data_IF_551482596665
#
_entry.id   IF_551482596665
#
_cell.length_a   1.000
_cell.length_b   1.000
_cell.length_c   1.000
_cell.angle_alpha   90.00
_cell.angle_beta   90.00
_cell.angle_gamma   90.00
#
_symmetry.space_group_name_H-M   'P 1'
#
loop_
_entity.id
_entity.type
_entity.pdbx_description
1 polymer ?
#
# COMPACT_ATOMS: atom_id res chain seq x y z
N UNK A 1 -54.93 -6.68 42.45
CA UNK A 1 -54.56 -5.22 41.46
C UNK A 1 -53.31 -4.50 41.92
N UNK A 2 -53.23 -3.89 40.44
CA UNK A 2 -51.91 -3.49 40.70
C UNK A 2 -51.38 -1.98 41.19
N UNK A 3 -50.15 -1.79 41.88
CA UNK A 3 -49.53 -0.67 41.63
C UNK A 3 -48.03 -0.63 41.53
N UNK A 4 -47.76 -0.25 40.16
CA UNK A 4 -45.81 -0.75 39.83
C UNK A 4 -45.76 1.13 40.38
N UNK A 5 -45.30 1.14 41.69
CA UNK A 5 -44.56 2.12 41.70
C UNK A 5 -43.35 2.26 41.03
N UNK A 6 -43.39 2.98 40.13
CA UNK A 6 -42.49 3.89 39.47
C UNK A 6 -41.22 4.43 40.21
N UNK A 7 -40.06 3.89 40.65
CA UNK A 7 -39.10 4.36 40.98
C UNK A 7 -38.76 5.69 40.18
N UNK A 8 -39.17 6.72 40.87
CA UNK A 8 -38.60 8.02 40.47
C UNK A 8 -36.74 7.84 40.71
N UNK A 9 -36.08 7.84 39.73
CA UNK A 9 -34.94 7.91 39.52
C UNK A 9 -34.27 9.63 39.89
N UNK A 10 -33.98 10.14 40.97
CA UNK A 10 -33.11 11.06 41.55
C UNK A 10 -32.55 11.73 40.61
N UNK A 11 -32.89 13.12 40.40
CA UNK A 11 -32.60 14.19 39.42
C UNK A 11 -30.68 14.29 39.54
N UNK A 12 -30.60 13.93 41.25
CA UNK A 12 -29.36 13.92 41.64
C UNK A 12 -28.09 12.98 41.10
N UNK A 13 -28.46 11.62 40.75
CA UNK A 13 -27.76 11.05 40.30
C UNK A 13 -27.69 11.51 38.73
N UNK A 14 -28.57 11.78 37.95
CA UNK A 14 -28.35 12.43 36.18
C UNK A 14 -27.25 13.68 36.62
N UNK A 15 -27.55 14.47 38.19
CA UNK A 15 -26.73 15.78 37.98
C UNK A 15 -25.32 15.45 38.51
N UNK A 16 -25.18 14.31 39.27
CA UNK A 16 -23.77 13.79 39.39
C UNK A 16 -22.84 13.42 38.44
N UNK A 17 -23.54 12.55 37.46
CA UNK A 17 -22.87 11.98 36.14
C UNK A 17 -22.75 13.11 35.00
N UNK A 18 -23.62 14.09 35.22
CA UNK A 18 -23.16 15.37 34.21
C UNK A 18 -21.86 15.80 34.77
N UNK A 19 -21.82 15.98 36.11
CA UNK A 19 -20.86 17.02 36.60
C UNK A 19 -19.34 16.10 36.62
N UNK A 20 -19.59 14.80 36.72
CA UNK A 20 -18.58 14.18 36.48
C UNK A 20 -17.72 14.42 34.77
N UNK A 21 -19.02 14.08 34.16
CA UNK A 21 -18.97 14.26 32.71
C UNK A 21 -18.09 15.61 32.38
N UNK A 22 -18.71 16.73 32.98
CA UNK A 22 -18.34 18.47 33.17
C UNK A 22 -16.99 18.44 33.51
N UNK A 23 -16.52 17.74 35.00
CA UNK A 23 -15.20 17.70 35.56
C UNK A 23 -14.02 17.08 34.37
N UNK A 24 -14.68 16.05 33.68
CA UNK A 24 -13.34 15.25 32.94
C UNK A 24 -13.34 16.28 31.53
N UNK A 25 -14.63 17.04 30.73
CA UNK A 25 -14.58 17.65 30.07
C UNK A 25 -13.71 18.84 30.37
N UNK A 26 -13.57 19.50 31.62
CA UNK A 26 -13.12 20.35 31.51
C UNK A 26 -11.59 20.21 32.03
N UNK A 27 -11.45 19.39 32.63
CA UNK A 27 -10.11 19.15 32.49
C UNK A 27 -9.00 18.22 31.48
N UNK A 28 -9.81 18.12 30.37
CA UNK A 28 -9.16 17.95 28.95
C UNK A 28 -9.50 19.12 28.54
N UNK A 29 -10.31 19.93 28.66
CA UNK A 29 -10.03 21.12 27.81
C UNK A 29 -9.00 21.95 28.23
N UNK A 30 -8.62 21.96 29.70
CA UNK A 30 -7.69 22.79 30.65
C UNK A 30 -6.58 22.18 30.28
N UNK A 31 -6.64 20.70 30.18
CA UNK A 31 -4.90 20.57 29.33
C UNK A 31 -4.79 20.33 28.24
N UNK A 32 -6.00 20.49 27.12
CA UNK A 32 -5.22 21.24 25.95
C UNK A 32 -5.57 22.41 25.78
N UNK A 33 -5.91 23.33 26.40
CA UNK A 33 -5.58 24.63 26.57
C UNK A 33 -4.35 24.98 27.10
N UNK A 34 -3.72 24.67 27.90
CA UNK A 34 -2.43 24.75 28.54
C UNK A 34 -0.93 24.38 28.12
N UNK A 35 -1.12 22.86 27.51
CA UNK A 35 -0.30 21.76 27.33
C UNK A 35 -0.34 21.31 25.81
N UNK A 36 -1.96 21.75 25.28
CA UNK A 36 -1.45 21.48 23.92
C UNK A 36 -2.27 19.95 24.15
N UNK A 37 -1.80 19.24 22.90
CA UNK A 37 -2.06 17.50 22.51
C UNK A 37 -1.10 17.26 23.36
N UNK A 38 -1.10 16.03 23.60
CA UNK A 38 0.22 15.15 23.84
C UNK A 38 1.11 15.24 22.26
N UNK A 39 2.44 15.54 22.64
CA UNK A 39 3.60 15.19 21.58
C UNK A 39 3.16 14.10 20.68
N UNK A 40 2.08 12.60 20.97
CA UNK A 40 2.50 11.76 20.38
C UNK A 40 1.18 11.50 19.62
N UNK A 41 0.06 12.59 19.98
CA UNK A 41 -1.02 12.68 19.66
C UNK A 41 -1.24 14.43 18.22
N UNK A 42 -0.47 15.12 18.87
CA UNK A 42 -0.50 16.05 17.82
C UNK A 42 0.53 16.16 16.63
N UNK A 43 1.74 15.09 17.07
CA UNK A 43 2.16 14.30 15.80
C UNK A 43 1.39 13.56 14.85
N UNK A 44 0.48 13.19 15.08
CA UNK A 44 -0.43 11.89 14.12
C UNK A 44 -1.24 13.21 13.39
N UNK A 45 -1.79 13.94 14.49
CA UNK A 45 -2.85 15.03 13.67
C UNK A 45 -2.31 16.20 12.96
N UNK A 46 -0.96 16.55 13.36
CA UNK A 46 -0.48 17.90 12.74
C UNK A 46 0.48 17.07 11.79
N UNK A 47 0.98 16.02 11.59
CA UNK A 47 2.07 15.87 10.71
C UNK A 47 1.10 15.55 9.37
N UNK A 48 -0.13 15.54 9.04
CA UNK A 48 -0.93 15.66 8.08
C UNK A 48 -1.36 17.23 7.36
N UNK A 49 -1.45 17.72 8.34
CA UNK A 49 -1.98 18.78 8.02
C UNK A 49 -0.43 20.06 8.28
N UNK A 50 0.64 20.08 8.99
CA UNK A 50 2.10 20.52 8.97
C UNK A 50 2.45 20.07 7.49
N UNK A 51 2.84 19.08 7.03
CA UNK A 51 3.15 18.75 6.19
C UNK A 51 2.82 19.25 4.86
N UNK A 52 1.92 20.27 4.39
CA UNK A 52 1.30 20.71 3.18
C UNK A 52 1.56 22.58 3.79
N UNK A 53 1.78 22.64 5.04
CA UNK A 53 2.08 24.18 5.29
C UNK A 53 3.24 24.92 5.00
N UNK A 54 3.60 24.50 4.25
CA UNK A 54 5.47 24.66 4.08
C UNK A 54 5.81 24.12 2.34
N UNK A 55 4.49 24.02 1.66
CA UNK A 55 4.84 23.33 0.35
C UNK A 55 4.36 24.74 -0.47
N UNK A 56 5.73 25.32 -1.33
CA UNK A 56 5.63 26.27 -1.96
C UNK A 56 5.12 26.05 -3.30
N UNK A 57 4.32 26.90 -4.40
CA UNK A 57 3.84 26.38 -5.43
C UNK A 57 5.26 26.68 -6.18
N UNK A 58 4.88 25.89 -7.47
CA UNK A 58 5.86 26.09 -8.42
C UNK A 58 5.41 26.45 -9.42
N UNK A 59 6.35 27.41 -9.70
CA UNK A 59 6.12 28.22 -11.33
C UNK A 59 6.17 27.27 -12.44
N UNK A 60 5.31 27.98 -13.55
CA UNK A 60 5.34 26.80 -15.06
C UNK A 60 6.71 26.91 -15.39
N UNK A 61 7.47 27.45 -15.19
CA UNK A 61 9.29 27.53 -15.45
C UNK A 61 9.69 26.48 -14.78
N UNK A 62 9.45 26.34 -13.57
CA UNK A 62 10.17 25.40 -12.56
C UNK A 62 9.41 24.15 -12.86
N UNK A 63 7.97 23.89 -13.21
CA UNK A 63 7.22 22.55 -12.94
C UNK A 63 7.80 21.80 -14.55
N UNK A 64 8.01 22.78 -15.67
CA UNK A 64 9.04 22.47 -16.94
C UNK A 64 9.93 22.01 -16.58
N UNK A 65 11.09 22.78 -15.89
CA UNK A 65 12.57 22.08 -15.46
C UNK A 65 12.27 21.16 -15.01
N UNK A 66 11.91 20.85 -13.71
CA UNK A 66 11.66 19.41 -13.14
C UNK A 66 11.08 18.38 -14.44
N UNK A 67 10.04 18.53 -15.17
CA UNK A 67 9.51 17.22 -16.30
C UNK A 67 11.21 16.97 -16.80
N UNK A 68 11.63 18.14 -17.68
CA UNK A 68 12.32 18.19 -18.63
C UNK A 68 14.05 17.45 -17.51
N UNK A 69 13.62 17.86 -16.33
CA UNK A 69 15.20 16.83 -15.28
C UNK A 69 15.15 15.41 -15.29
N UNK A 70 13.48 14.89 -15.16
CA UNK A 70 13.48 13.64 -14.57
C UNK A 70 13.04 12.68 -15.83
N UNK A 71 13.36 13.50 -17.07
CA UNK A 71 12.82 12.62 -18.16
C UNK A 71 14.04 11.71 -18.95
N UNK A 72 13.30 10.61 -19.28
CA UNK A 72 14.36 9.58 -19.52
C UNK A 72 13.91 8.12 -19.53
N UNK A 73 14.84 7.18 -19.31
CA UNK A 73 14.06 5.86 -19.58
C UNK A 73 15.05 5.29 -17.42
N UNK A 74 13.78 4.93 -16.86
CA UNK A 74 14.16 4.08 -15.69
C UNK A 74 13.55 2.85 -15.58
N UNK A 75 14.46 2.00 -14.73
CA UNK A 75 14.32 0.93 -13.96
C UNK A 75 14.61 0.66 -12.55
N UNK A 76 13.61 0.04 -11.75
CA UNK A 76 13.29 -0.63 -10.51
C UNK A 76 12.84 -2.06 -10.95
N UNK A 77 14.18 -2.78 -10.28
CA UNK A 77 13.76 -4.38 -9.78
C UNK A 77 14.22 -4.89 -8.67
N UNK A 78 13.71 -5.92 -8.20
CA UNK A 78 13.68 -6.62 -6.88
C UNK A 78 15.43 -6.80 -6.59
N UNK A 79 15.85 -6.97 -5.95
CA UNK A 79 16.77 -7.20 -5.52
C UNK A 79 17.70 -8.49 -5.37
N UNK A 80 16.61 -9.55 -4.96
CA UNK A 80 16.94 -10.81 -5.51
C UNK A 80 16.48 -11.23 -6.40
N UNK A 81 16.99 -11.45 -7.72
CA UNK A 81 16.24 -12.21 -9.14
C UNK A 81 16.67 -13.30 -8.96
N UNK A 82 16.56 -14.29 -7.93
CA UNK A 82 16.83 -15.71 -7.54
C UNK A 82 14.97 -16.12 -7.07
N UNK A 83 15.16 -15.34 -6.49
CA UNK A 83 13.51 -15.21 -5.53
C UNK A 83 12.39 -15.66 -6.45
N UNK A 84 11.49 -16.70 -5.64
CA UNK A 84 10.48 -17.34 -5.86
C UNK A 84 9.44 -15.81 -6.41
N UNK A 85 9.52 -14.66 -6.25
CA UNK A 85 8.93 -13.47 -6.48
C UNK A 85 10.02 -12.22 -7.02
N UNK A 86 9.40 -12.12 -8.36
CA UNK A 86 10.68 -11.06 -8.93
C UNK A 86 9.59 -9.67 -9.93
N UNK A 87 10.02 -8.58 -9.29
CA UNK A 87 9.73 -7.53 -10.42
C UNK A 87 10.45 -6.84 -11.14
N UNK A 88 10.24 -6.47 -12.02
CA UNK A 88 10.99 -5.34 -13.14
C UNK A 88 9.95 -4.06 -13.51
N UNK A 89 10.04 -3.18 -12.99
CA UNK A 89 8.92 -1.86 -13.61
C UNK A 89 10.31 -0.69 -14.03
N UNK A 90 9.30 -0.70 -15.20
CA UNK A 90 10.05 0.41 -16.25
C UNK A 90 9.23 1.16 -16.37
N UNK A 91 10.14 2.67 -16.62
CA UNK A 91 9.10 3.96 -17.15
C UNK A 91 9.69 4.64 -17.53
N UNK A 92 9.28 5.27 -18.97
CA UNK A 92 9.56 6.42 -19.95
C UNK A 92 8.95 7.24 -19.31
N UNK A 93 9.63 8.72 -18.79
CA UNK A 93 9.18 9.99 -18.67
C UNK A 93 10.04 10.22 -19.71
N UNK A 94 8.74 11.03 -20.34
CA UNK A 94 9.09 12.56 -21.30
C UNK A 94 9.30 13.80 -20.87
N UNK A 95 9.99 14.71 -21.51
CA UNK A 95 9.84 16.32 -21.15
C UNK A 95 8.74 16.90 -20.82
N UNK A 96 7.53 16.37 -21.31
CA UNK A 96 6.49 17.24 -20.89
C UNK A 96 5.01 16.09 -20.20
N UNK A 97 5.85 15.57 -18.73
CA UNK A 97 5.54 14.90 -18.07
C UNK A 97 4.58 13.54 -18.43
N UNK A 98 4.51 13.11 -19.63
CA UNK A 98 3.84 11.73 -19.93
C UNK A 98 4.77 11.05 -19.55
N UNK A 99 4.06 9.96 -19.05
CA UNK A 99 4.47 8.39 -18.07
C UNK A 99 4.12 7.30 -19.37
N UNK A 100 4.93 6.57 -19.61
CA UNK A 100 4.79 4.95 -19.87
C UNK A 100 5.38 3.97 -19.00
N UNK A 101 4.28 3.22 -18.08
CA UNK A 101 5.22 2.47 -17.06
C UNK A 101 4.65 0.83 -17.53
N UNK A 102 5.70 0.03 -17.69
CA UNK A 102 5.30 -1.45 -17.19
C UNK A 102 5.94 -2.32 -16.47
N UNK A 103 4.95 -2.60 -15.78
CA UNK A 103 5.56 -3.50 -14.31
C UNK A 103 5.31 -4.94 -14.67
N UNK A 104 6.32 -5.64 -14.67
CA UNK A 104 6.37 -7.16 -14.88
C UNK A 104 6.43 -8.10 -13.29
N UNK A 105 5.35 -8.43 -13.44
CA UNK A 105 5.95 -9.77 -11.90
C UNK A 105 5.75 -11.32 -12.40
N UNK A 106 6.65 -11.53 -12.18
CA UNK A 106 7.15 -12.88 -12.52
C UNK A 106 6.67 -14.04 -11.17
N UNK A 107 6.30 -15.22 -10.58
CA UNK A 107 6.61 -15.32 -9.49
C UNK A 107 6.28 -16.80 -10.30
N UNK A 108 7.62 -17.82 -8.96
CA UNK A 108 7.35 -19.23 -9.24
C UNK A 108 7.01 -19.60 -7.73
N UNK A 109 5.83 -20.52 -7.54
CA UNK A 109 5.28 -21.47 -6.74
C UNK A 109 6.16 -22.55 -6.51
N UNK A 110 6.41 -23.08 -5.62
CA UNK A 110 6.64 -24.22 -4.45
C UNK A 110 6.39 -25.33 -5.36
N UNK A 111 5.28 -25.76 -5.78
CA UNK A 111 4.54 -26.72 -7.03
C UNK A 111 5.37 -26.88 -8.19
N UNK A 112 6.16 -26.05 -8.62
CA UNK A 112 6.94 -25.41 -10.15
C UNK A 112 6.14 -25.16 -10.79
N UNK A 113 4.73 -24.79 -10.76
CA UNK A 113 4.12 -23.60 -11.39
C UNK A 113 4.68 -22.28 -11.31
N UNK A 114 4.49 -21.91 -12.93
CA UNK A 114 4.77 -20.12 -12.87
C UNK A 114 3.60 -19.82 -13.12
N UNK A 115 3.46 -18.06 -12.69
CA UNK A 115 3.00 -17.26 -13.00
C UNK A 115 3.25 -15.66 -13.59
N UNK A 116 2.71 -15.25 -14.32
CA UNK A 116 3.16 -14.05 -14.74
C UNK A 116 2.55 -12.64 -14.89
N UNK A 117 2.53 -11.53 -14.01
CA UNK A 117 1.54 -10.36 -14.39
C UNK A 117 2.36 -8.96 -14.63
N UNK A 118 1.59 -8.78 -16.08
CA UNK A 118 1.80 -7.42 -16.74
C UNK A 118 1.24 -6.41 -15.62
N UNK A 119 1.40 -5.38 -15.96
CA UNK A 119 0.54 -4.33 -15.78
C UNK A 119 1.15 -2.81 -16.83
N UNK A 120 0.25 -1.95 -17.16
CA UNK A 120 0.90 -1.42 -18.58
C UNK A 120 -0.21 -0.43 -18.10
N UNK A 121 0.37 1.17 -18.10
CA UNK A 121 -0.11 2.17 -17.68
C UNK A 121 0.32 3.19 -18.99
N UNK A 122 -0.62 3.83 -19.04
CA UNK A 122 -1.00 5.41 -19.74
C UNK A 122 -0.70 6.32 -18.83
N UNK A 123 0.11 7.27 -18.83
CA UNK A 123 -0.05 8.34 -17.03
C UNK A 123 0.79 9.49 -17.67
N UNK A 124 0.28 11.07 -16.77
CA UNK A 124 0.78 11.87 -16.52
C UNK A 124 1.08 12.03 -15.31
N UNK A 125 2.27 13.35 -15.33
CA UNK A 125 2.30 13.62 -13.99
C UNK A 125 3.06 15.18 -14.21
N UNK A 126 2.45 15.82 -13.12
CA UNK A 126 2.56 17.46 -13.14
C UNK A 126 2.98 17.61 -11.57
N UNK A 127 4.59 18.07 -11.35
CA UNK A 127 5.05 18.78 -10.09
C UNK A 127 4.04 20.28 -9.81
N UNK A 128 3.44 20.46 -9.02
CA UNK A 128 2.48 21.38 -8.26
C UNK A 128 3.58 22.25 -7.06
N UNK A 129 3.80 21.32 -6.50
CA UNK A 129 4.54 21.97 -4.86
C UNK A 129 5.97 21.36 -4.84
N UNK A 130 6.98 21.90 -4.24
CA UNK A 130 7.82 22.09 -3.17
C UNK A 130 8.11 22.11 -1.99
N UNK A 131 8.91 21.61 -0.81
CA UNK A 131 9.34 22.07 0.82
C UNK A 131 10.80 23.01 -0.10
N UNK A 132 10.46 24.11 0.65
CA UNK A 132 11.58 25.16 0.42
C UNK A 132 13.25 24.49 0.52
N UNK A 133 13.91 24.42 -0.57
CA UNK A 133 15.36 23.98 -0.69
C UNK A 133 15.59 22.55 -0.50
N UNK A 134 14.66 21.77 -1.01
CA UNK A 134 14.61 20.33 -1.55
C UNK A 134 14.55 19.96 -2.76
N UNK A 135 15.46 18.98 -3.21
CA UNK A 135 15.19 18.19 -4.29
C UNK A 135 13.77 17.50 -4.45
N UNK A 136 12.86 17.62 -3.91
CA UNK A 136 11.81 16.56 -3.14
C UNK A 136 10.76 17.50 -3.91
N UNK A 137 9.85 17.22 -4.36
CA UNK A 137 8.52 17.57 -5.05
C UNK A 137 7.42 17.32 -5.23
N UNK A 138 6.47 17.59 -4.90
CA UNK A 138 4.49 16.94 -5.03
C UNK A 138 4.50 16.88 -6.35
N UNK A 139 3.84 16.05 -7.22
CA UNK A 139 3.41 15.74 -8.29
C UNK A 139 1.97 15.33 -8.10
N UNK A 140 1.18 15.79 -9.11
CA UNK A 140 -0.02 15.23 -9.79
C UNK A 140 0.22 13.94 -10.13
N UNK A 141 -0.55 12.67 -9.96
CA UNK A 141 0.02 11.63 -11.18
C UNK A 141 -1.81 11.38 -11.56
N UNK A 142 -1.29 11.30 -12.49
CA UNK A 142 -3.09 10.54 -13.44
C UNK A 142 -3.00 9.22 -14.44
N UNK A 143 -3.45 8.55 -14.03
CA UNK A 143 -3.64 7.65 -14.89
C UNK A 143 -4.70 7.94 -15.99
N UNK A 144 -4.50 7.65 -16.75
CA UNK A 144 -5.07 8.20 -18.67
C UNK A 144 -5.34 6.77 -18.76
N UNK A 145 -4.77 5.49 -18.71
CA UNK A 145 -5.32 4.45 -18.87
C UNK A 145 -4.39 3.57 -18.44
N UNK A 146 -4.97 1.94 -18.02
CA UNK A 146 -4.04 0.87 -18.19
C UNK A 146 -4.54 -0.42 -18.13
N UNK A 147 -3.84 -1.14 -18.48
CA UNK A 147 -3.89 -2.66 -18.76
C UNK A 147 -3.48 -3.46 -17.86
N UNK A 148 -3.82 -4.73 -17.63
CA UNK A 148 -3.51 -6.23 -17.26
C UNK A 148 -3.25 -7.01 -18.22
N UNK A 149 -2.32 -7.76 -18.10
CA UNK A 149 -1.93 -8.94 -18.79
C UNK A 149 -1.31 -10.08 -17.65
N UNK A 150 -2.34 -10.95 -17.72
CA UNK A 150 -2.46 -11.89 -16.60
C UNK A 150 -3.07 -13.15 -16.97
N UNK A 151 -1.66 -14.02 -17.41
CA UNK A 151 -1.47 -15.48 -17.87
C UNK A 151 -1.55 -15.26 -18.96
N UNK A 152 -1.67 -14.21 -19.76
CA UNK A 152 -1.94 -14.11 -21.42
C UNK A 152 -3.14 -13.49 -21.62
N UNK A 153 -4.16 -13.59 -20.24
CA UNK A 153 -5.25 -12.74 -20.76
C UNK A 153 -5.36 -11.10 -20.72
N UNK A 154 -6.11 -10.39 -21.42
CA UNK A 154 -5.98 -9.00 -21.33
C UNK A 154 -7.03 -8.35 -20.59
N UNK A 155 -7.33 -7.40 -19.55
CA UNK A 155 -8.20 -7.03 -19.11
C UNK A 155 -7.54 -5.54 -18.82
N UNK A 156 -9.05 -4.44 -18.58
CA UNK A 156 -8.36 -2.82 -18.67
C UNK A 156 -8.77 -2.49 -17.37
N UNK A 157 -8.18 -1.94 -16.80
CA UNK A 157 -8.24 -1.36 -15.50
C UNK A 157 -9.07 0.32 -15.65
N UNK A 158 -9.41 0.53 -14.32
CA UNK A 158 -9.72 2.18 -14.45
C UNK A 158 -9.06 3.17 -14.94
N UNK A 159 -9.80 4.37 -15.70
CA UNK A 159 -8.79 4.89 -16.37
C UNK A 159 -9.30 6.14 -15.53
N UNK A 160 -8.30 7.40 -16.32
CA UNK A 160 -8.75 8.81 -15.22
C UNK A 160 -8.19 8.61 -13.48
N UNK A 161 -7.99 7.94 -12.89
CA UNK A 161 -7.53 7.53 -11.64
C UNK A 161 -6.60 8.54 -11.33
N UNK A 162 -7.04 9.90 -10.24
CA UNK A 162 -5.74 10.61 -10.18
C UNK A 162 -5.20 10.36 -8.37
N UNK A 163 -3.59 9.99 -8.48
CA UNK A 163 -3.33 10.03 -7.45
C UNK A 163 -1.88 11.14 -7.21
N UNK A 164 -1.94 11.26 -5.46
CA UNK A 164 -0.46 12.48 -5.15
C UNK A 164 0.76 11.91 -5.39
N UNK A 165 1.76 11.78 -5.65
CA UNK A 165 2.97 11.21 -5.87
C UNK A 165 4.47 12.25 -5.45
N UNK A 166 5.10 11.77 -4.69
CA UNK A 166 6.55 12.44 -4.37
C UNK A 166 7.35 11.79 -5.08
N UNK A 167 7.98 13.00 -6.17
CA UNK A 167 9.55 12.62 -6.55
C UNK A 167 10.80 13.82 -6.38
N UNK A 168 11.67 13.03 -6.33
CA UNK A 168 12.88 13.01 -6.15
C UNK A 168 13.78 12.97 -6.40
N UNK A 169 14.78 13.97 -7.06
CA UNK A 169 16.65 13.13 -7.57
C UNK A 169 17.19 13.24 -6.12
N UNK A 170 17.68 12.24 -6.73
CA UNK A 170 19.20 11.61 -5.35
C UNK A 170 20.27 11.14 -6.27
N UNK A 171 21.05 11.92 -6.28
CA UNK A 171 22.34 11.79 -7.14
C UNK A 171 21.68 11.59 -9.01
N UNK A 172 22.07 10.38 -9.59
CA UNK A 172 21.96 10.14 -10.78
C UNK A 172 20.35 9.72 -11.05
N UNK A 173 19.86 8.72 -9.76
CA UNK A 173 18.62 8.28 -9.40
C UNK A 173 17.34 9.13 -9.26
N UNK A 174 15.96 8.69 -9.93
CA UNK A 174 15.34 8.73 -9.71
C UNK A 174 13.81 8.26 -8.63
N UNK A 175 13.62 8.93 -7.82
CA UNK A 175 12.81 8.35 -6.82
C UNK A 175 11.21 8.80 -7.12
N UNK A 176 10.49 7.79 -7.42
CA UNK A 176 8.82 7.73 -7.28
C UNK A 176 7.92 7.64 -6.15
N UNK A 177 7.37 8.19 -5.97
CA UNK A 177 6.69 7.53 -4.28
C UNK A 177 7.08 6.09 -4.06
N UNK A 178 8.27 6.81 -3.35
CA UNK A 178 9.18 5.91 -2.60
C UNK A 178 9.48 4.75 -3.44
N UNK A 179 9.86 4.42 -4.56
CA UNK A 179 10.49 3.31 -5.27
C UNK A 179 11.68 4.02 -5.80
N UNK A 180 12.93 3.89 -5.70
CA UNK A 180 13.85 4.11 -6.06
C UNK A 180 14.35 3.80 -7.52
N UNK A 181 14.55 4.44 -8.42
CA UNK A 181 14.60 3.89 -10.25
C UNK A 181 16.16 4.65 -10.58
N UNK A 182 16.80 3.70 -10.94
CA UNK A 182 18.09 3.65 -12.05
C UNK A 182 18.14 4.10 -13.32
N UNK A 183 18.61 4.53 -13.96
CA UNK A 183 18.86 5.45 -15.27
C UNK A 183 18.76 4.09 -16.24
N UNK A 184 18.36 3.56 -17.15
CA UNK A 184 18.44 2.60 -18.25
C UNK A 184 19.52 2.86 -18.83
N UNK A 185 20.37 2.12 -19.53
CA UNK A 185 21.07 2.25 -19.92
C UNK A 185 21.58 0.64 -21.33
N UNK A 186 20.72 -0.27 -20.92
CA UNK A 186 20.24 -0.64 -22.42
C UNK A 186 19.81 -0.15 -24.00
N UNK A 187 19.75 -1.06 -24.29
CA UNK A 187 19.38 -1.02 -25.89
C UNK A 187 17.37 -0.55 -26.00
N UNK A 188 17.34 0.72 -26.57
CA UNK A 188 15.71 1.34 -26.00
C UNK A 188 14.56 0.65 -26.78
N UNK A 189 14.95 -0.42 -27.54
CA UNK A 189 14.67 -1.48 -28.21
C UNK A 189 13.89 -2.84 -27.62
N UNK A 190 14.68 -2.85 -26.64
CA UNK A 190 14.51 -3.75 -25.50
C UNK A 190 13.64 -3.52 -24.46
N UNK A 191 13.84 -1.84 -24.27
CA UNK A 191 13.06 -1.30 -22.90
C UNK A 191 11.78 -1.65 -22.58
N UNK A 192 10.86 -2.07 -23.39
CA UNK A 192 9.72 -2.38 -23.49
C UNK A 192 9.36 -3.33 -23.78
N UNK A 193 8.72 -4.85 -23.40
CA UNK A 193 8.21 -5.53 -24.20
C UNK A 193 8.02 -5.45 -25.31
N UNK A 194 7.53 -6.11 -26.26
CA UNK A 194 6.97 -5.98 -27.72
C UNK A 194 5.37 -5.84 -27.67
N UNK A 195 4.80 -4.73 -27.77
CA UNK A 195 3.47 -4.58 -28.07
C UNK A 195 3.28 -4.21 -26.85
N UNK A 196 3.52 -3.83 -25.56
CA UNK A 196 3.32 -3.65 -24.30
C UNK A 196 2.34 -2.57 -24.39
N UNK A 197 2.63 -1.40 -25.19
CA UNK A 197 2.46 0.13 -25.06
C UNK A 197 1.22 -0.09 -25.89
N UNK A 198 1.11 -0.60 -27.04
CA UNK A 198 0.42 -0.62 -27.89
C UNK A 198 -1.28 -1.27 -27.43
N UNK A 199 -1.38 -2.08 -25.86
CA UNK A 199 -1.93 -2.74 -25.15
C UNK A 199 -3.37 -1.55 -24.63
N UNK A 200 -2.59 -0.73 -24.35
CA UNK A 200 -3.45 0.45 -23.81
C UNK A 200 -4.24 1.45 -25.05
N UNK A 201 -3.62 1.57 -26.00
CA UNK A 201 -4.10 2.22 -27.30
C UNK A 201 -5.01 1.64 -27.86
N UNK A 202 -5.74 0.34 -27.52
CA UNK A 202 -6.77 -0.38 -28.14
C UNK A 202 -7.85 0.08 -27.46
N UNK A 203 -9.16 0.01 -28.79
CA UNK A 203 -10.04 0.88 -28.55
C UNK A 203 -11.36 0.34 -28.16
N UNK A 204 -11.32 -0.50 -28.07
CA UNK A 204 -12.71 -2.12 -27.64
C UNK A 204 -12.31 -2.90 -26.57
N UNK A 205 -12.11 -3.17 -25.37
CA UNK A 205 -11.50 -3.65 -24.21
C UNK A 205 -12.84 -4.33 -23.28
N UNK A 206 -12.50 -5.67 -22.73
CA UNK A 206 -13.12 -6.28 -21.91
C UNK A 206 -12.80 -6.12 -20.33
N UNK A 207 -13.18 -4.82 -19.56
CA UNK A 207 -13.23 -4.21 -18.48
C UNK A 207 -12.75 -5.22 -17.59
N UNK A 208 -11.68 -4.75 -16.65
CA UNK A 208 -11.44 -5.68 -15.47
C UNK A 208 -12.50 -5.31 -14.29
N UNK A 209 -12.39 -6.22 -13.23
CA UNK A 209 -13.45 -5.98 -12.14
C UNK A 209 -13.15 -4.48 -11.67
N UNK A 210 -13.67 -3.88 -10.91
CA UNK A 210 -14.08 -2.71 -10.08
C UNK A 210 -12.47 -2.65 -9.57
N UNK A 211 -11.65 -1.78 -8.90
CA UNK A 211 -10.52 -1.83 -8.24
C UNK A 211 -9.28 -3.09 -8.56
N UNK A 212 -9.22 -3.66 -9.94
CA UNK A 212 -8.20 -4.52 -9.72
C UNK A 212 -7.19 -3.97 -9.87
N UNK A 213 -6.24 -4.68 -9.13
CA UNK A 213 -4.76 -4.66 -9.20
C UNK A 213 -4.02 -6.13 -9.15
N UNK A 214 -2.79 -5.59 -9.09
CA UNK A 214 -1.67 -6.79 -9.30
C UNK A 214 -1.62 -8.00 -8.23
N UNK A 215 -2.08 -6.69 -7.11
CA UNK A 215 -1.91 -7.72 -5.59
C UNK A 215 -3.27 -8.96 -5.35
N UNK A 216 -4.27 -8.45 -5.83
CA UNK A 216 -5.37 -9.36 -6.34
C UNK A 216 -5.21 -10.57 -7.29
N UNK A 217 -4.43 -10.06 -8.37
CA UNK A 217 -4.32 -11.31 -9.40
C UNK A 217 -3.77 -12.13 -8.87
N UNK A 218 -2.52 -11.80 -8.43
CA UNK A 218 -1.43 -12.65 -7.64
C UNK A 218 -2.34 -13.37 -6.05
N UNK A 219 -2.97 -12.55 -5.58
CA UNK A 219 -3.75 -13.59 -4.32
C UNK A 219 -4.10 -14.78 -4.22
N UNK A 220 -5.17 -14.01 -6.02
CA UNK A 220 -6.10 -15.67 -6.07
C UNK A 220 -5.66 -16.53 -7.52
N UNK A 221 -4.45 -16.25 -8.08
CA UNK A 221 -3.36 -17.02 -8.72
C UNK A 221 -2.59 -18.40 -7.11
N UNK A 222 -2.04 -17.62 -6.14
CA UNK A 222 -1.85 -18.23 -4.69
C UNK A 222 -2.46 -19.24 -4.63
N UNK A 223 -4.16 -18.67 -4.16
CA UNK A 223 -5.17 -19.44 -3.80
C UNK A 223 -5.68 -20.86 -4.55
N UNK A 224 -5.20 -20.53 -6.19
CA UNK A 224 -5.73 -21.18 -7.00
C UNK A 224 -4.37 -22.67 -6.45
N UNK A 225 -3.10 -21.89 -6.62
CA UNK A 225 -2.15 -22.90 -6.67
C UNK A 225 -2.40 -23.77 -5.18
N UNK A 226 -2.30 -23.37 -4.30
CA UNK A 226 -2.49 -23.32 -2.08
C UNK A 226 -3.65 -24.71 -2.65
N UNK A 227 -4.59 -24.29 -3.16
CA UNK A 227 -6.25 -24.81 -2.96
C UNK A 227 -5.75 -26.83 -3.46
N UNK A 228 -4.72 -27.00 -4.14
CA UNK A 228 -4.53 -28.07 -5.07
C UNK A 228 -3.43 -28.91 -3.84
N UNK A 229 -2.87 -28.44 -2.93
CA UNK A 229 -1.91 -28.52 -2.17
C UNK A 229 -2.42 -29.83 -1.22
N UNK A 230 -1.48 -31.33 -0.85
CA UNK A 230 -2.01 -31.85 -0.18
C UNK A 230 -2.16 -31.02 1.55
N UNK A 231 -2.83 -31.16 2.24
CA UNK A 231 -2.82 -30.55 3.78
C UNK A 231 -1.36 -30.77 4.69
N UNK A 232 -0.83 -29.86 4.88
CA UNK A 232 0.29 -30.09 5.61
C UNK A 232 0.39 -29.75 8.05
N UNK A 233 1.02 -29.87 8.35
CA UNK A 233 1.43 -29.70 9.00
C UNK A 233 1.60 -28.27 9.76
N UNK A 234 0.97 -27.64 10.85
CA UNK A 234 1.25 -26.18 11.04
C UNK A 234 2.50 -25.99 11.47
N UNK A 235 3.37 -24.98 10.80
CA UNK A 235 4.97 -24.62 11.23
C UNK A 235 4.96 -23.41 10.98
N UNK A 236 5.07 -22.19 11.61
CA UNK A 236 4.64 -20.90 12.11
C UNK A 236 6.16 -20.28 11.45
N UNK A 237 7.28 -21.16 11.38
CA UNK A 237 8.27 -20.53 10.01
C UNK A 237 7.95 -20.47 8.55
N UNK A 238 7.42 -22.27 8.29
CA UNK A 238 6.85 -22.05 7.29
C UNK A 238 5.49 -20.34 6.45
N UNK A 239 5.11 -20.27 7.55
CA UNK A 239 4.03 -19.20 7.54
C UNK A 239 4.82 -17.98 6.84
N UNK A 240 5.86 -17.93 8.10
CA UNK A 240 6.41 -16.67 7.64
C UNK A 240 7.62 -16.83 6.42
N UNK A 241 7.75 -17.93 6.18
CA UNK A 241 8.51 -17.98 5.14
C UNK A 241 7.55 -17.29 3.63
N UNK A 242 6.12 -17.90 3.52
CA UNK A 242 5.58 -17.37 2.82
C UNK A 242 5.32 -15.92 2.47
N UNK A 243 5.23 -15.46 3.60
CA UNK A 243 5.10 -13.93 3.86
C UNK A 243 6.30 -13.08 3.58
N UNK A 244 7.85 -13.48 3.77
CA UNK A 244 8.91 -13.22 2.95
C UNK A 244 8.97 -13.52 1.43
N UNK A 245 8.77 -14.18 0.97
CA UNK A 245 8.66 -14.41 -0.16
C UNK A 245 8.12 -14.32 -1.48
N UNK A 246 6.43 -14.16 -0.62
CA UNK A 246 4.82 -13.35 -1.48
C UNK A 246 4.57 -12.27 -1.16
N UNK A 247 4.13 -12.50 0.04
CA UNK A 247 3.03 -11.22 0.45
C UNK A 247 3.86 -10.19 0.59
N UNK A 248 5.25 -10.01 1.00
CA UNK A 248 5.99 -8.85 1.66
C UNK A 248 6.47 -8.40 0.63
N UNK A 249 7.05 -8.73 -0.41
CA UNK A 249 7.37 -8.16 -1.69
C UNK A 249 6.22 -7.67 -2.56
N UNK A 250 5.30 -8.32 -2.63
CA UNK A 250 4.10 -8.48 -3.79
C UNK A 250 2.80 -7.56 -3.35
N UNK A 251 2.98 -7.55 -1.57
CA UNK A 251 1.32 -6.72 -1.20
C UNK A 251 2.00 -6.27 -0.26
N UNK A 252 2.59 -5.91 0.58
CA UNK A 252 3.05 -5.15 1.76
C UNK A 252 4.23 -3.72 1.15
N UNK A 253 4.75 -4.11 -0.01
CA UNK A 253 5.68 -2.97 -0.04
C UNK A 253 4.87 -1.92 -1.27
N UNK A 254 3.91 -3.10 -2.03
CA UNK A 254 2.40 -2.11 -3.15
C UNK A 254 1.79 -1.60 -2.00
N UNK A 255 1.67 -1.72 -0.70
CA UNK A 255 0.54 -0.81 0.24
C UNK A 255 1.28 -0.07 0.57
N UNK A 256 2.86 0.21 0.91
CA UNK A 256 3.72 1.15 1.37
C UNK A 256 4.08 2.45 0.25
N UNK A 257 3.70 1.71 -1.05
CA UNK A 257 3.49 2.63 -2.10
C UNK A 257 2.49 3.23 -2.68
N UNK A 258 1.00 2.67 -2.12
CA UNK A 258 -0.06 3.13 -2.11
C UNK A 258 -0.24 4.89 -1.29
N UNK A 259 0.63 4.28 -0.09
CA UNK A 259 0.08 5.59 0.56
C UNK A 259 0.83 7.10 -0.03
N UNK A 260 -0.15 7.83 0.58
CA UNK A 260 0.23 9.56 0.27
C UNK A 260 1.95 9.64 0.78
N UNK A 261 2.22 11.04 -0.13
CA UNK A 261 3.94 11.15 -0.30
C UNK A 261 4.51 11.57 1.51
N UNK A 262 3.31 11.96 2.06
CA UNK A 262 3.79 12.39 3.46
C UNK A 262 3.17 11.37 4.47
N UNK A 263 2.84 10.40 4.63
CA UNK A 263 2.66 9.71 5.32
C UNK A 263 3.70 9.09 6.05
N UNK A 264 3.81 9.45 7.68
CA UNK A 264 4.71 9.27 8.08
C UNK A 264 4.64 7.37 8.18
N UNK A 265 5.03 6.98 7.90
CA UNK A 265 5.20 5.12 8.26
C UNK A 265 6.81 4.47 9.34
N UNK A 266 5.88 3.84 9.84
CA UNK A 266 6.64 3.55 11.62
C UNK A 266 7.57 2.46 10.69
N UNK A 267 8.85 2.34 11.53
CA UNK A 267 9.76 1.55 10.78
C UNK A 267 9.62 -0.52 11.32
N UNK A 268 8.67 -0.44 12.05
CA UNK A 268 7.69 -1.76 12.09
C UNK A 268 6.51 -2.05 12.65
N UNK A 269 5.61 -2.88 11.82
CA UNK A 269 4.68 -3.50 11.82
C UNK A 269 4.38 -4.64 12.42
N UNK A 270 4.61 -5.07 14.02
CA UNK A 270 4.35 -6.12 14.96
C UNK A 270 3.10 -6.71 14.20
N UNK A 271 2.42 -7.63 14.38
CA UNK A 271 1.34 -8.66 13.68
C UNK A 271 1.29 -9.50 14.22
N UNK A 272 -0.01 -9.93 14.82
CA UNK A 272 -0.54 -11.52 15.47
C UNK A 272 -1.99 -11.62 14.39
N UNK A 273 -1.83 -13.21 14.42
CA UNK A 273 -3.17 -13.60 13.41
C UNK A 273 -2.82 -15.00 13.49
N UNK A 274 -4.44 -15.69 13.54
CA UNK A 274 -4.85 -17.52 13.06
C UNK A 274 -4.40 -17.88 11.77
N UNK A 275 -4.14 -18.61 11.68
CA UNK A 275 -4.21 -19.67 10.27
C UNK A 275 -5.20 -20.86 10.49
N UNK A 276 -6.24 -20.80 9.72
CA UNK A 276 -7.35 -21.90 10.20
C UNK A 276 -6.99 -23.37 9.27
N UNK A 277 -7.88 -24.55 9.57
CA UNK A 277 -7.63 -25.53 8.83
C UNK A 277 -7.50 -25.53 7.32
N UNK A 278 -8.39 -24.22 6.98
CA UNK A 278 -8.65 -24.01 5.70
C UNK A 278 -7.43 -22.99 5.05
N UNK A 279 -6.37 -22.89 5.64
CA UNK A 279 -5.21 -22.13 5.54
C UNK A 279 -5.90 -20.45 5.35
N UNK A 280 -7.29 -20.06 5.41
CA UNK A 280 -7.45 -18.65 5.84
C UNK A 280 -7.06 -17.86 6.99
N UNK A 281 -6.87 -16.32 6.96
CA UNK A 281 -6.50 -15.85 8.24
C UNK A 281 -7.72 -15.21 9.41
N UNK A 282 -7.77 -15.43 10.02
CA UNK A 282 -8.61 -15.12 11.34
C UNK A 282 -7.83 -14.25 12.71
N UNK A 283 -8.55 -13.27 12.78
CA UNK A 283 -8.05 -12.40 14.20
C UNK A 283 -7.08 -11.94 13.91
N UNK A 284 -6.94 -10.76 12.97
CA UNK A 284 -5.24 -10.33 12.74
C UNK A 284 -5.50 -9.02 13.72
N UNK A 285 -3.87 -8.92 14.38
CA UNK A 285 -4.17 -7.44 15.14
C UNK A 285 -2.87 -7.40 15.29
N UNK A 286 -2.40 -6.46 15.93
CA UNK A 286 -1.44 -5.37 16.43
C UNK A 286 -1.16 -6.23 17.80
N UNK A 287 0.19 -6.49 17.78
CA UNK A 287 1.00 -7.30 18.97
C UNK A 287 0.94 -6.17 20.05
N UNK A 288 0.23 -6.26 21.35
CA UNK A 288 0.26 -4.79 22.42
C UNK A 288 1.66 -4.35 22.65
N UNK A 289 1.69 -2.73 22.68
CA UNK A 289 2.88 -2.36 22.68
C UNK A 289 3.39 -1.37 21.23
N UNK A 290 2.94 -1.26 20.44
CA UNK A 290 2.71 -0.38 19.53
C UNK A 290 1.52 0.65 19.92
N UNK A 291 1.79 2.02 20.23
CA UNK A 291 1.07 3.46 19.66
C UNK A 291 -0.34 3.21 18.74
N UNK A 292 -0.04 2.44 17.83
CA UNK A 292 -0.08 2.89 16.18
C UNK A 292 -1.15 1.87 15.61
N UNK A 293 -2.40 3.25 15.79
CA UNK A 293 -3.85 2.76 15.15
C UNK A 293 -4.12 3.45 13.85
N UNK A 294 -2.89 3.49 12.94
CA UNK A 294 -3.61 4.97 12.15
C UNK A 294 -4.31 3.73 10.91
N UNK A 295 -4.46 4.57 9.64
CA UNK A 295 -5.06 3.88 8.58
C UNK A 295 -4.67 3.54 7.69
N UNK A 296 -3.19 3.22 8.01
CA UNK A 296 -1.95 1.92 7.13
C UNK A 296 -2.26 0.56 7.99
N UNK A 297 -2.28 0.95 9.06
CA UNK A 297 -2.98 -0.36 9.86
C UNK A 297 -3.69 -1.20 10.08
N UNK A 298 -4.87 -0.32 9.44
CA UNK A 298 -5.99 -1.08 9.44
C UNK A 298 -6.33 -1.55 8.08
N UNK A 299 -5.36 -0.76 6.94
CA UNK A 299 -5.34 -1.40 5.88
C UNK A 299 -4.88 -2.92 6.01
N UNK A 300 -3.79 -2.40 6.37
CA UNK A 300 -2.74 -3.71 6.37
C UNK A 300 -3.28 -5.23 6.98
N UNK A 301 -4.31 -4.60 8.06
CA UNK A 301 -4.52 -5.90 8.74
C UNK A 301 -5.81 -6.21 8.15
N UNK A 302 -6.60 -5.39 7.29
CA UNK A 302 -7.75 -5.80 6.32
C UNK A 302 -7.44 -6.71 5.26
N UNK A 303 -6.15 -6.63 4.43
CA UNK A 303 -5.67 -6.67 3.39
C UNK A 303 -4.97 -8.60 4.35
N UNK A 304 -4.37 -8.33 5.61
CA UNK A 304 -3.97 -9.46 5.74
C UNK A 304 -4.87 -10.96 6.07
N UNK A 305 -6.10 -10.37 6.42
CA UNK A 305 -7.17 -11.29 6.03
C UNK A 305 -7.85 -11.55 5.21
N UNK A 306 -7.03 -11.29 3.67
CA UNK A 306 -7.69 -12.00 2.59
C UNK A 306 -6.40 -12.76 2.02
N UNK A 307 -5.27 -13.17 2.51
CA UNK A 307 -4.11 -13.92 2.57
C UNK A 307 -4.90 -15.69 2.27
N UNK A 308 -4.30 -16.13 1.96
CA UNK A 308 -4.15 -17.98 2.09
C UNK A 308 -3.15 -18.59 1.97
N UNK A 309 -3.51 -19.88 3.11
CA UNK A 309 -1.51 -20.52 2.93
C UNK A 309 -2.35 -21.68 2.75
N UNK A 310 -1.23 -22.47 2.57
CA UNK A 310 -1.71 -24.33 2.56
C UNK A 310 -2.47 -24.43 3.82
N UNK A 311 -3.35 -25.56 2.94
CA UNK A 311 -4.57 -26.09 4.10
C UNK A 311 -3.64 -26.94 5.07
N UNK A 312 -4.20 -26.74 6.68
CA UNK A 312 -3.77 -27.65 7.48
C UNK A 312 -3.83 -29.33 7.76
N UNK A 313 -3.57 -29.86 8.68
CA UNK A 313 -3.88 -31.00 9.01
C UNK A 313 -5.04 -31.12 10.19
N UNK A 314 -6.07 -31.41 10.29
CA UNK A 314 -7.35 -31.15 11.02
C UNK A 314 -6.98 -31.12 12.80
N UNK A 315 -6.82 -30.65 13.86
CA UNK A 315 -6.45 -30.87 14.82
C UNK A 315 -4.96 -30.21 15.09
N UNK A 316 -4.65 -29.25 14.33
CA UNK A 316 -3.00 -28.68 14.89
C UNK A 316 -3.24 -27.44 16.11
N UNK A 317 -2.84 -27.64 17.21
CA UNK A 317 -2.56 -27.33 18.16
C UNK A 317 -2.26 -25.90 18.84
N UNK A 318 -1.85 -25.21 17.97
CA UNK A 318 -1.18 -23.78 17.62
C UNK A 318 -1.19 -23.31 16.47
N UNK A 319 -2.30 -22.27 15.68
CA UNK A 319 -2.01 -22.36 14.43
C UNK A 319 -1.55 -20.40 14.51
N UNK A 320 -1.32 -19.74 15.74
CA UNK A 320 -1.27 -18.29 15.88
C UNK A 320 0.35 -18.02 15.23
N UNK A 321 0.20 -16.80 14.27
CA UNK A 321 1.81 -16.22 14.39
C UNK A 321 1.77 -15.40 14.39
N UNK A 322 3.20 -14.94 14.77
CA UNK A 322 3.52 -13.66 14.76
C UNK A 322 4.69 -13.02 13.95
N UNK A 323 4.46 -11.98 13.69
CA UNK A 323 5.47 -11.61 12.59
C UNK A 323 5.23 -10.35 12.28
N UNK A 324 6.40 -9.27 12.12
CA UNK A 324 7.23 -7.97 11.96
C UNK A 324 7.76 -7.22 10.78
N UNK A 325 6.63 -7.05 9.96
CA UNK A 325 7.18 -6.07 8.68
C UNK A 325 8.02 -5.28 8.91
N UNK A 326 8.95 -4.97 8.18
CA UNK A 326 10.14 -3.79 7.65
C UNK A 326 10.21 -2.97 6.88
N UNK A 327 9.65 -2.07 6.77
CA UNK A 327 9.40 -1.19 5.18
C UNK A 327 10.75 -0.72 4.53
#
# INVERSE_FOLDING_TARGET
>A
MHSREKKSSSSLSKGLVLLALLIVAFLFYSRLSTKGLPSNVSSIVNSEFESFRDLKELSDEQKTNLKKAAAGFWICQTADSTGPFQKLDRVELLDNGIIWQVTDWFVEFPSGDTASFVHVKHAYLDPFSSFEDSSTYTCNYRIIRQAFVIEGDTCFGESQVDEMWKAQRKGDNLILNRREYVPYNGAIQDFFPPKAIDLVEVLNPKDCAPNADLKYFLKASLKKVLSRNTPVPFKEDAVKLWIDQYYGPAVFEEMLQSLGPYVVVADSFPVEFEVRDDGSIVKPGLKSGGLYNGQFEKMLLSEIQTWSFPKLVAGSKSTRVSYTFLP
#
